data_IF_907038273787
#
_entry.id   IF_907038273787
#
_cell.length_a   1.000
_cell.length_b   1.000
_cell.length_c   1.000
_cell.angle_alpha   90.00
_cell.angle_beta   90.00
_cell.angle_gamma   90.00
#
_symmetry.space_group_name_H-M   'P 1'
#
loop_
_entity.id
_entity.type
_entity.pdbx_description
1 polymer ?
#
# COMPACT_ATOMS: atom_id res chain seq x y z
N UNK A 1 -3.99 21.44 -25.29
CA UNK A 1 -5.41 22.45 -24.67
C UNK A 1 -6.14 20.99 -24.03
N UNK A 2 -5.48 20.98 -22.48
CA UNK A 2 -6.53 20.34 -21.65
C UNK A 2 -7.53 20.78 -20.81
N UNK A 3 -8.48 19.67 -21.44
CA UNK A 3 -9.74 19.65 -20.59
C UNK A 3 -9.76 18.52 -19.36
N UNK A 4 -9.02 19.06 -18.76
CA UNK A 4 -8.91 18.34 -17.23
C UNK A 4 -10.18 19.50 -16.72
N UNK A 5 -11.35 18.88 -16.76
CA UNK A 5 -12.63 19.38 -16.19
C UNK A 5 -11.96 19.34 -14.47
N UNK A 6 -12.35 20.79 -13.73
CA UNK A 6 -12.09 20.78 -12.45
C UNK A 6 -12.98 20.28 -11.94
N UNK A 7 -12.50 19.01 -11.74
CA UNK A 7 -12.96 17.91 -10.84
C UNK A 7 -13.17 18.84 -9.05
N UNK A 8 -14.30 18.79 -8.92
CA UNK A 8 -14.25 19.75 -7.35
C UNK A 8 -13.55 18.72 -6.11
N UNK A 9 -12.83 19.74 -5.04
CA UNK A 9 -12.45 18.98 -4.26
C UNK A 9 -13.41 17.89 -3.64
N UNK A 10 -14.52 17.49 -3.69
CA UNK A 10 -15.30 16.90 -3.16
C UNK A 10 -15.35 15.93 -4.26
N UNK A 11 -15.47 15.42 -5.33
CA UNK A 11 -15.25 14.28 -6.21
C UNK A 11 -14.05 14.34 -6.47
N UNK A 12 -12.69 14.70 -5.80
CA UNK A 12 -11.93 14.32 -5.48
C UNK A 12 -11.10 13.60 -4.56
N UNK A 13 -11.93 13.66 -3.63
CA UNK A 13 -11.64 13.21 -2.12
C UNK A 13 -12.70 11.97 -1.70
N UNK A 14 -13.89 12.16 -2.84
CA UNK A 14 -14.43 10.54 -2.91
C UNK A 14 -14.25 9.68 -3.70
N UNK A 15 -13.32 9.78 -5.09
CA UNK A 15 -12.16 8.71 -6.08
C UNK A 15 -11.26 8.35 -4.84
N UNK A 16 -10.81 9.13 -4.32
CA UNK A 16 -9.76 8.87 -3.41
C UNK A 16 -9.99 7.75 -1.90
N UNK A 17 -11.33 7.78 -1.32
CA UNK A 17 -12.00 7.04 -0.37
C UNK A 17 -12.23 5.95 -0.77
N UNK A 18 -12.90 5.81 -2.14
CA UNK A 18 -13.63 4.45 -2.82
C UNK A 18 -12.31 4.19 -3.12
N UNK A 19 -10.67 4.48 -3.40
CA UNK A 19 -9.63 3.53 -3.54
C UNK A 19 -9.25 3.34 -2.67
N UNK A 20 -9.18 3.71 -1.13
CA UNK A 20 -8.70 3.70 0.02
C UNK A 20 -9.63 2.40 0.29
N UNK A 21 -11.23 2.71 0.78
CA UNK A 21 -11.83 1.79 1.52
C UNK A 21 -11.67 -0.09 0.40
N UNK A 22 -11.30 0.21 -0.75
CA UNK A 22 -11.07 -0.80 -1.58
C UNK A 22 -9.96 -1.57 -0.89
N UNK A 23 -8.85 -0.73 -0.63
CA UNK A 23 -7.33 -0.98 -0.10
C UNK A 23 -7.52 -1.48 1.41
N UNK A 24 -8.55 -1.05 2.18
CA UNK A 24 -9.01 -1.34 3.27
C UNK A 24 -9.26 -2.42 3.58
N UNK A 25 -10.76 -3.15 2.61
CA UNK A 25 -11.17 -4.10 2.52
C UNK A 25 -10.14 -5.14 2.33
N UNK A 26 -9.65 -5.30 1.50
CA UNK A 26 -8.92 -6.22 1.03
C UNK A 26 -7.80 -6.75 1.74
N UNK A 27 -7.07 -5.42 2.85
CA UNK A 27 -6.23 -5.81 3.65
C UNK A 27 -6.87 -6.09 4.88
N UNK A 28 -8.03 -5.80 5.00
CA UNK A 28 -9.10 -6.35 6.23
C UNK A 28 -8.86 -8.16 5.94
N UNK A 29 -9.31 -8.38 4.46
CA UNK A 29 -9.97 -9.68 4.50
C UNK A 29 -8.52 -10.36 4.10
N UNK A 30 -7.42 -9.88 3.76
CA UNK A 30 -6.01 -10.49 4.50
C UNK A 30 -5.43 -10.89 5.03
N UNK A 31 -5.63 -10.08 6.35
CA UNK A 31 -5.09 -10.21 7.59
C UNK A 31 -6.19 -11.57 8.62
N UNK A 32 -7.78 -11.07 7.83
CA UNK A 32 -8.56 -12.36 8.59
C UNK A 32 -8.11 -13.71 8.00
N UNK A 33 -7.66 -14.01 6.89
CA UNK A 33 -7.12 -15.04 6.41
C UNK A 33 -6.28 -15.41 6.68
N UNK A 34 -5.35 -14.40 6.73
CA UNK A 34 -4.19 -15.38 7.31
C UNK A 34 -3.87 -15.57 8.87
N UNK A 35 -4.55 -14.66 10.01
CA UNK A 35 -5.43 -15.11 11.38
C UNK A 35 -5.86 -16.38 11.39
N UNK A 36 -6.34 -16.59 10.65
CA UNK A 36 -7.56 -18.02 10.33
C UNK A 36 -6.42 -19.66 9.93
N UNK A 37 -5.46 -19.25 8.84
CA UNK A 37 -4.56 -20.12 8.32
C UNK A 37 -3.62 -20.26 9.64
N UNK A 38 -3.28 -19.17 10.31
CA UNK A 38 -2.28 -19.60 12.13
C UNK A 38 -2.80 -19.87 12.80
N UNK A 39 -4.42 -19.66 13.07
CA UNK A 39 -5.00 -20.47 14.04
C UNK A 39 -5.21 -21.81 14.00
N UNK A 40 -6.04 -22.12 12.51
CA UNK A 40 -5.78 -23.45 12.08
C UNK A 40 -4.61 -24.51 12.59
N UNK A 41 -3.22 -23.58 12.06
CA UNK A 41 -1.93 -24.60 12.09
C UNK A 41 -1.43 -24.84 13.98
N UNK A 42 -2.20 -23.99 14.64
CA UNK A 42 -1.81 -24.22 15.82
C UNK A 42 -2.96 -25.06 16.44
N UNK A 43 -4.21 -24.81 16.44
CA UNK A 43 -5.29 -26.11 16.45
C UNK A 43 -4.70 -27.60 15.84
N UNK A 44 -4.23 -27.91 14.92
CA UNK A 44 -3.61 -29.02 14.20
C UNK A 44 -2.16 -29.23 14.79
N UNK A 45 -1.15 -28.64 15.31
CA UNK A 45 -0.55 -28.83 16.49
C UNK A 45 -1.04 -29.36 17.70
N UNK A 46 -1.46 -28.75 18.24
CA UNK A 46 -2.16 -28.93 19.65
C UNK A 46 -3.33 -30.51 19.58
N UNK A 47 -3.84 -30.31 18.50
CA UNK A 47 -4.44 -31.50 18.42
C UNK A 47 -3.43 -33.17 17.95
N UNK A 48 -1.95 -32.75 17.68
CA UNK A 48 -1.27 -33.30 17.31
C UNK A 48 -0.48 -33.86 18.97
N UNK A 49 -0.06 -33.00 19.55
CA UNK A 49 0.43 -33.15 21.18
C UNK A 49 -0.67 -33.65 22.08
N UNK A 50 -1.92 -33.53 21.67
CA UNK A 50 -3.04 -33.92 22.49
C UNK A 50 -2.79 -35.84 22.66
N UNK A 51 -2.47 -35.81 21.55
CA UNK A 51 -2.35 -37.30 21.51
C UNK A 51 -0.56 -38.40 21.64
N UNK A 52 0.29 -37.21 21.66
CA UNK A 52 1.64 -37.62 22.36
C UNK A 52 1.72 -37.55 23.65
N UNK A 53 3.26 -38.70 24.21
CA UNK A 53 3.03 -38.85 25.18
C UNK A 53 3.32 -37.92 26.16
N UNK A 54 2.90 -36.36 26.34
CA UNK A 54 2.79 -35.11 27.02
C UNK A 54 1.72 -34.19 26.53
N UNK A 55 0.73 -34.28 27.10
CA UNK A 55 -0.53 -33.51 26.52
C UNK A 55 -0.18 -31.86 26.49
N UNK A 56 -0.46 -31.01 26.23
CA UNK A 56 -0.41 -29.78 26.68
C UNK A 56 -1.74 -29.39 27.65
N UNK A 57 -0.84 -28.81 28.76
CA UNK A 57 -1.27 -28.19 29.82
C UNK A 57 -3.00 -26.74 29.40
N UNK A 58 -3.69 -26.83 29.56
CA UNK A 58 -4.89 -25.81 28.93
C UNK A 58 -4.44 -24.13 28.96
N UNK A 59 -3.49 -24.05 29.96
CA UNK A 59 -2.74 -22.87 29.97
C UNK A 59 -1.65 -22.90 28.97
N UNK A 60 -0.92 -23.64 28.52
CA UNK A 60 -0.12 -23.47 27.28
C UNK A 60 -0.71 -23.33 26.14
N UNK A 61 -1.78 -24.11 25.62
CA UNK A 61 -2.88 -23.85 25.12
C UNK A 61 -3.48 -22.59 24.86
N UNK A 62 -3.91 -21.75 25.88
CA UNK A 62 -4.64 -20.57 25.74
C UNK A 62 -3.42 -19.41 25.26
N UNK A 63 -2.12 -19.49 25.91
CA UNK A 63 -0.95 -18.80 25.62
C UNK A 63 -0.54 -19.28 24.03
N UNK A 64 -0.68 -20.30 23.60
CA UNK A 64 -0.49 -20.87 22.47
C UNK A 64 -1.64 -19.98 21.22
N UNK A 65 -2.65 -20.05 21.63
CA UNK A 65 -3.97 -19.18 21.41
C UNK A 65 -3.32 -17.85 21.37
N UNK A 66 -3.53 -17.25 22.09
CA UNK A 66 -3.00 -15.52 22.08
C UNK A 66 -1.51 -15.20 21.16
N UNK A 67 -0.73 -16.48 21.59
CA UNK A 67 0.73 -15.99 21.08
C UNK A 67 0.58 -16.17 18.86
N UNK A 68 -0.37 -16.92 18.48
CA UNK A 68 -0.50 -17.33 17.30
C UNK A 68 -1.30 -16.16 16.75
N UNK A 69 -2.32 -15.61 18.00
CA UNK A 69 -3.16 -14.32 17.33
C UNK A 69 -2.19 -13.56 16.62
N UNK A 70 -1.21 -13.15 17.94
CA UNK A 70 -0.29 -12.08 17.44
C UNK A 70 0.69 -12.12 16.44
N UNK A 71 1.22 -13.30 16.31
CA UNK A 71 2.41 -13.84 15.05
C UNK A 71 1.15 -13.83 13.98
N UNK A 72 0.27 -13.92 14.02
CA UNK A 72 -0.28 -14.14 12.57
C UNK A 72 -0.95 -12.74 12.79
N UNK A 73 -0.85 -11.81 13.03
CA UNK A 73 -1.34 -10.28 12.95
C UNK A 73 -0.35 -9.40 12.11
N UNK A 74 0.94 -10.18 13.06
CA UNK A 74 2.06 -9.33 12.85
C UNK A 74 2.99 -9.86 11.63
N UNK A 75 2.64 -11.59 10.95
CA UNK A 75 2.73 -11.78 9.56
C UNK A 75 2.01 -11.31 8.60
N UNK A 76 0.44 -10.81 8.60
CA UNK A 76 -0.26 -10.53 8.15
C UNK A 76 0.31 -8.94 7.48
N UNK A 77 0.69 -8.23 8.76
CA UNK A 77 1.17 -6.83 8.05
C UNK A 77 2.48 -6.73 6.90
N UNK A 78 3.24 -7.85 7.08
CA UNK A 78 4.10 -8.30 6.29
C UNK A 78 3.85 -8.71 4.56
N UNK A 79 2.58 -9.86 5.02
CA UNK A 79 1.97 -10.02 3.58
C UNK A 79 1.19 -9.16 2.99
N UNK A 80 0.12 -8.35 3.87
CA UNK A 80 0.11 -7.11 3.06
C UNK A 80 1.07 -6.00 2.53
N UNK A 81 1.99 -5.87 2.78
CA UNK A 81 2.80 -5.06 2.25
C UNK A 81 3.64 -5.34 1.19
N UNK A 82 3.87 -7.04 1.31
CA UNK A 82 4.33 -7.53 0.04
C UNK A 82 3.05 -7.80 -1.40
N UNK A 83 1.85 -8.13 -1.27
CA UNK A 83 0.64 -8.18 -1.76
C UNK A 83 0.56 -6.89 -2.73
N UNK A 84 0.48 -5.63 -1.95
CA UNK A 84 0.18 -4.50 -2.23
C UNK A 84 1.53 -4.22 -3.27
N UNK A 85 2.56 -4.57 -3.53
CA UNK A 85 3.44 -4.32 -4.32
C UNK A 85 3.19 -5.30 -5.53
N UNK A 86 3.11 -6.52 -5.49
CA UNK A 86 2.54 -7.51 -6.33
C UNK A 86 1.63 -6.84 -7.32
N UNK A 87 0.68 -6.10 -7.01
CA UNK A 87 -0.24 -5.40 -7.61
C UNK A 87 0.17 -4.43 -8.55
N UNK A 88 1.41 -3.51 -7.99
CA UNK A 88 1.57 -2.71 -8.54
C UNK A 88 2.40 -2.97 -10.20
N UNK A 89 2.15 -2.33 -11.50
CA UNK A 89 2.96 -2.29 -12.33
C UNK A 89 4.36 -2.23 -12.60
N UNK A 90 4.57 -1.42 -11.91
CA UNK A 90 6.38 -1.13 -11.17
C UNK A 90 6.36 -0.27 -10.12
N UNK A 91 7.49 -1.15 -9.34
CA UNK A 91 7.79 -0.41 -8.28
C UNK A 91 9.63 -0.14 -8.24
N UNK A 92 9.28 1.32 -8.15
CA UNK A 92 10.76 2.16 -8.10
C UNK A 92 11.49 3.04 -6.72
N UNK A 93 12.56 3.00 -6.78
CA UNK A 93 12.86 3.71 -5.51
C UNK A 93 13.66 4.99 -5.82
N UNK A 94 13.30 6.39 -5.54
CA UNK A 94 13.14 7.22 -6.15
C UNK A 94 13.96 8.53 -4.78
N UNK A 95 14.68 9.15 -4.95
CA UNK A 95 14.69 10.16 -3.97
C UNK A 95 14.40 11.43 -3.80
N UNK A 96 13.65 12.00 -2.88
CA UNK A 96 12.78 13.26 -2.33
C UNK A 96 14.15 14.08 -1.57
N UNK A 97 14.88 15.20 -2.40
CA UNK A 97 15.79 15.48 -1.28
C UNK A 97 16.51 14.25 -0.59
N UNK A 98 16.92 14.73 0.75
CA UNK A 98 17.49 13.49 1.56
C UNK A 98 17.14 12.16 1.97
N UNK A 99 15.79 11.86 1.39
CA UNK A 99 15.44 10.52 1.96
C UNK A 99 15.05 9.86 0.22
N UNK A 100 15.13 8.63 0.40
CA UNK A 100 14.40 7.33 -0.19
C UNK A 100 13.05 7.61 -0.45
N UNK A 101 12.26 7.71 -1.31
CA UNK A 101 11.21 7.68 -1.27
C UNK A 101 10.54 5.93 -2.11
N UNK A 102 9.38 5.37 -2.03
CA UNK A 102 9.46 3.66 -2.55
C UNK A 102 7.91 4.55 -3.97
N UNK A 103 8.11 4.53 -4.70
CA UNK A 103 7.20 4.93 -5.50
C UNK A 103 6.20 3.34 -6.35
N UNK A 104 5.21 3.21 -6.41
CA UNK A 104 4.14 2.08 -7.13
C UNK A 104 3.55 2.48 -7.61
N UNK A 105 3.45 2.28 -9.47
CA UNK A 105 2.38 2.73 -10.30
C UNK A 105 1.55 1.09 -10.11
N UNK A 106 0.10 1.98 -10.02
CA UNK A 106 -0.80 1.19 -9.82
C UNK A 106 -1.43 1.37 -11.65
N UNK A 107 -2.50 0.93 -11.98
CA UNK A 107 -3.35 1.14 -12.84
C UNK A 107 -4.64 2.07 -12.14
N UNK A 108 -4.19 2.95 -12.57
CA UNK A 108 -5.37 4.30 -12.55
C UNK A 108 -4.55 5.08 -11.06
N UNK A 109 -3.34 4.83 -10.59
CA UNK A 109 -2.79 5.97 -9.40
C UNK A 109 -1.69 5.61 -9.26
N UNK A 110 -1.35 6.49 -8.57
CA UNK A 110 0.22 6.56 -7.91
C UNK A 110 0.28 6.22 -6.43
N UNK A 111 1.15 5.55 -5.48
CA UNK A 111 1.55 5.39 -4.22
C UNK A 111 3.13 5.84 -4.48
N UNK A 112 3.48 6.92 -3.59
CA UNK A 112 4.43 7.87 -2.74
C UNK A 112 4.31 7.37 -1.19
N UNK A 113 4.95 5.89 -1.48
CA UNK A 113 5.60 5.53 0.32
C UNK A 113 3.96 5.25 0.84
N UNK A 114 3.35 6.11 1.75
CA UNK A 114 1.87 5.77 1.68
C UNK A 114 0.72 6.90 1.43
N UNK A 115 1.22 7.69 0.81
CA UNK A 115 0.30 8.63 0.24
C UNK A 115 -0.43 8.22 -1.50
N UNK A 116 -1.41 8.44 -1.88
CA UNK A 116 -2.04 8.48 -2.99
C UNK A 116 -2.09 9.59 -3.77
N UNK A 117 -2.14 9.38 -4.74
CA UNK A 117 -1.97 10.37 -6.01
C UNK A 117 -2.59 10.05 -7.27
N UNK A 118 -4.02 10.54 -7.08
CA UNK A 118 -4.78 10.01 -8.81
C UNK A 118 -4.34 11.18 -10.00
N UNK A 119 -4.30 10.65 -11.12
CA UNK A 119 -4.25 11.79 -12.05
C UNK A 119 -4.89 12.74 -12.66
N UNK A 120 -6.20 12.60 -12.12
CA UNK A 120 -6.50 13.37 -11.86
C UNK A 120 -6.42 14.32 -11.39
N UNK A 121 -5.70 14.22 -10.04
CA UNK A 121 -5.63 15.62 -9.12
C UNK A 121 -4.17 16.19 -8.98
N UNK A 122 -3.11 15.51 -10.80
CA UNK A 122 -2.03 16.71 -10.98
C UNK A 122 -2.26 17.40 -11.70
N UNK A 123 -1.92 18.34 -11.29
CA UNK A 123 -1.71 20.13 -11.73
C UNK A 123 -0.30 20.22 -13.40
N UNK A 124 0.57 20.06 -13.02
CA UNK A 124 1.70 19.14 -13.95
C UNK A 124 2.91 18.38 -13.45
N UNK A 125 3.93 18.21 -14.34
CA UNK A 125 4.65 17.23 -14.63
C UNK A 125 5.45 17.72 -15.26
N UNK A 126 6.48 18.14 -14.84
CA UNK A 126 7.81 18.57 -15.61
C UNK A 126 8.89 18.02 -15.26
N UNK A 127 9.47 17.49 -16.25
CA UNK A 127 10.62 16.65 -16.04
C UNK A 127 12.10 17.27 -16.41
N UNK A 128 13.07 17.48 -15.88
CA UNK A 128 14.52 17.71 -16.09
C UNK A 128 15.64 16.93 -16.25
N UNK A 129 15.64 16.15 -16.76
CA UNK A 129 16.64 15.21 -17.15
C UNK A 129 16.69 14.08 -15.69
N UNK A 130 17.29 14.17 -14.65
CA UNK A 130 17.19 13.11 -13.82
C UNK A 130 16.45 13.26 -13.01
N UNK A 131 15.50 14.83 -13.09
CA UNK A 131 14.31 15.04 -11.43
C UNK A 131 13.44 15.29 -12.46
N UNK A 132 12.32 15.38 -11.76
CA UNK A 132 10.52 15.29 -11.90
C UNK A 132 10.25 16.38 -10.91
N UNK A 133 9.79 16.98 -10.83
CA UNK A 133 8.69 18.46 -10.86
C UNK A 133 7.12 17.69 -10.73
N UNK A 134 6.75 17.02 -9.75
CA UNK A 134 5.56 16.40 -9.77
C UNK A 134 4.18 17.50 -8.82
N UNK A 135 3.19 18.47 -9.23
CA UNK A 135 2.65 18.97 -8.40
C UNK A 135 0.88 18.60 -8.65
N UNK A 136 0.20 18.36 -7.92
CA UNK A 136 -0.93 17.86 -7.43
C UNK A 136 -1.78 18.45 -6.87
N UNK A 137 -2.67 18.17 -6.53
CA UNK A 137 -3.84 18.76 -5.54
C UNK A 137 -3.92 17.80 -4.49
N UNK A 138 -3.62 17.71 -3.30
CA UNK A 138 -4.18 17.06 -2.12
C UNK A 138 -5.27 17.53 -1.32
N UNK A 139 -6.29 16.76 -1.85
CA UNK A 139 -7.55 16.76 -1.08
C UNK A 139 -7.93 16.33 0.39
N UNK A 140 -6.73 15.65 0.98
CA UNK A 140 -7.03 15.60 2.50
C UNK A 140 -6.36 16.68 3.23
N UNK A 141 -5.67 17.35 2.56
CA UNK A 141 -4.93 18.21 3.15
C UNK A 141 -5.20 20.01 2.84
N UNK A 142 -6.31 20.03 1.39
CA UNK A 142 -7.06 20.74 1.38
C UNK A 142 -5.88 21.69 -0.19
N UNK A 143 -4.83 21.52 -0.07
CA UNK A 143 -4.02 22.02 -1.25
C UNK A 143 -2.61 21.49 -2.33
N UNK A 144 -2.21 22.38 -2.81
CA UNK A 144 -1.20 21.97 -3.61
C UNK A 144 0.14 21.48 -2.76
N UNK A 145 -0.02 20.13 -3.48
CA UNK A 145 1.74 19.92 -2.89
C UNK A 145 2.55 19.47 -3.97
N UNK A 146 3.66 20.20 -4.19
CA UNK A 146 4.89 20.07 -5.17
C UNK A 146 6.21 18.93 -4.48
N UNK A 147 5.95 17.60 -5.00
CA UNK A 147 7.35 16.66 -4.81
C UNK A 147 8.49 17.16 -5.81
N UNK A 148 9.40 16.74 -5.78
CA UNK A 148 10.72 16.99 -6.46
C UNK A 148 11.24 15.50 -6.00
N UNK A 149 11.14 14.70 -7.33
CA UNK A 149 11.81 12.98 -7.47
C UNK A 149 12.80 13.20 -8.44
N UNK A 150 14.28 12.69 -7.64
CA UNK A 150 15.30 12.38 -8.64
C UNK A 150 15.88 10.99 -8.67
N UNK A 151 16.02 10.52 -9.72
CA UNK A 151 16.15 9.54 -10.33
C UNK A 151 16.61 8.91 -11.62
N UNK A 152 16.46 7.88 -12.12
CA UNK A 152 17.28 7.71 -13.39
C UNK A 152 15.88 8.12 -14.46
N UNK A 153 16.51 8.54 -15.61
CA UNK A 153 15.28 9.46 -16.42
C UNK A 153 14.01 8.13 -16.94
N UNK A 154 14.59 6.91 -17.36
CA UNK A 154 13.72 6.00 -17.52
C UNK A 154 12.85 5.72 -16.76
N UNK A 155 13.28 5.60 -14.99
CA UNK A 155 11.83 5.67 -14.21
C UNK A 155 11.18 6.98 -13.87
N UNK A 156 11.74 7.85 -14.12
CA UNK A 156 10.97 9.46 -13.70
C UNK A 156 10.21 9.14 -14.83
N UNK A 157 10.73 8.92 -16.02
CA UNK A 157 9.40 8.64 -17.29
C UNK A 157 7.97 7.98 -17.12
N UNK A 158 8.53 6.61 -16.55
CA UNK A 158 7.01 5.62 -15.75
C UNK A 158 6.56 6.73 -15.27
N UNK A 159 7.11 7.06 -14.00
CA UNK A 159 6.20 7.88 -13.11
C UNK A 159 5.37 9.03 -13.93
N UNK A 160 6.12 9.98 -14.55
CA UNK A 160 5.38 10.65 -15.51
C UNK A 160 4.55 10.63 -16.48
N UNK A 161 4.48 9.58 -17.17
CA UNK A 161 3.70 8.49 -17.36
C UNK A 161 2.12 8.12 -16.73
N UNK A 162 2.34 7.60 -15.66
CA UNK A 162 1.41 7.37 -14.77
C UNK A 162 0.76 8.30 -14.33
N UNK A 163 1.09 9.06 -13.71
CA UNK A 163 0.83 10.99 -13.30
C UNK A 163 -0.06 11.28 -14.62
N UNK A 164 0.16 11.38 -15.90
CA UNK A 164 -0.64 12.00 -16.78
C UNK A 164 -2.13 11.27 -16.87
N UNK A 165 -2.00 9.71 -16.75
CA UNK A 165 -3.01 8.95 -17.05
C UNK A 165 -2.98 7.98 -18.21
N UNK A 166 -1.85 7.64 -18.58
CA UNK A 166 -1.15 6.88 -19.71
C UNK A 166 -1.72 5.68 -19.39
#
# INVERSE_FOLDING_TARGET
MSAAAELSDAELLERLTVVERRRRVESVAGALTTVAVGQLLFAAFAFGHSRGPMPLRSVEVLVGILGTFVLSLIVAQVFRRRRLLRRATTVLRLREGPRIRKVALFEGYLAIDDELVIPEAVQSVTEDGERLLLRYRDARHGGPVLRELEGAAQSLAQVAGAARGG
#
